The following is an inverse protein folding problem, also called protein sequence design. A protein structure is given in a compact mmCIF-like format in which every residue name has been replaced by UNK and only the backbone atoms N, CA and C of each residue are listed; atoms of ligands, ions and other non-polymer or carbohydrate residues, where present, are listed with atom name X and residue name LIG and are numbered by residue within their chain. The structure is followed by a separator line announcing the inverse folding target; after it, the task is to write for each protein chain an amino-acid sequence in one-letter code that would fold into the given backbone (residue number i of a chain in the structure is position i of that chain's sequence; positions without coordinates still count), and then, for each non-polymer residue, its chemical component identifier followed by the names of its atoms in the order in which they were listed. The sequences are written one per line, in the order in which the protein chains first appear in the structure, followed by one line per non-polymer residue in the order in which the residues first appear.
data_IF_159654304785
#
_entry.id   IF_159654304785
#
_cell.length_a   1.000
_cell.length_b   1.000
_cell.length_c   1.000
_cell.angle_alpha   90.00
_cell.angle_beta   90.00
_cell.angle_gamma   90.00
#
_symmetry.space_group_name_H-M   'P 1'
#
loop_
_entity.id
_entity.type
_entity.pdbx_description
1 polymer ?
#
# COMPACT_ATOMS: atom_id res chain seq x y z
N UNK A 1 21.11 14.53 -4.49
CA UNK A 1 21.47 12.99 -3.65
C UNK A 1 20.74 12.13 -4.46
N UNK A 2 21.22 10.98 -4.18
CA UNK A 2 20.42 9.62 -5.12
C UNK A 2 19.26 9.36 -3.80
N UNK A 3 18.09 9.00 -4.41
CA UNK A 3 17.41 8.67 -4.28
C UNK A 3 17.49 7.31 -3.84
N UNK A 4 17.48 6.85 -2.82
CA UNK A 4 17.13 5.31 -2.31
C UNK A 4 16.07 5.16 -3.11
N UNK A 5 15.77 3.64 -4.02
CA UNK A 5 14.64 3.59 -4.13
C UNK A 5 13.74 3.14 -2.80
N UNK A 6 12.15 2.83 -3.54
CA UNK A 6 11.51 2.13 -1.96
C UNK A 6 11.53 1.08 -1.62
N UNK A 7 11.23 0.61 -0.17
CA UNK A 7 11.11 -0.62 -0.06
C UNK A 7 10.07 -1.08 -0.47
N UNK A 8 10.16 -2.48 -0.97
CA UNK A 8 9.27 -3.03 -1.49
C UNK A 8 8.87 -4.75 -1.26
N UNK A 9 7.68 -5.21 -0.81
CA UNK A 9 7.55 -6.46 -0.73
C UNK A 9 6.06 -7.11 -0.97
N UNK A 10 6.25 -8.12 -0.36
CA UNK A 10 4.79 -8.89 -0.26
C UNK A 10 4.96 -9.45 1.07
N UNK A 11 3.79 -9.01 1.64
CA UNK A 11 2.81 -9.24 3.03
C UNK A 11 1.65 -10.55 2.60
N UNK A 12 1.74 -11.85 3.16
CA UNK A 12 0.87 -12.65 3.36
C UNK A 12 -0.39 -12.28 4.05
N UNK A 13 -1.91 -12.20 3.57
CA UNK A 13 -2.55 -11.47 4.31
C UNK A 13 -4.25 -11.93 3.65
N UNK A 14 -4.75 -12.67 4.76
CA UNK A 14 -5.97 -12.88 4.30
C UNK A 14 -6.23 -14.39 3.07
N UNK A 15 -5.16 -14.77 2.80
CA UNK A 15 -4.79 -16.08 1.99
C UNK A 15 -4.46 -15.22 0.72
N UNK A 16 -3.81 -13.77 0.09
CA UNK A 16 -3.06 -13.04 -0.72
C UNK A 16 -1.35 -12.72 -0.39
N UNK A 17 -0.85 -13.09 -1.80
CA UNK A 17 0.18 -12.08 -1.33
C UNK A 17 0.22 -10.63 -1.82
N UNK A 18 -0.10 -9.50 -0.97
CA UNK A 18 -0.29 -8.46 -0.84
C UNK A 18 1.06 -7.24 -1.30
N UNK A 19 1.03 -7.14 -2.53
CA UNK A 19 2.30 -5.93 -3.29
C UNK A 19 2.63 -4.39 -2.14
N UNK A 20 3.69 -3.90 -1.98
CA UNK A 20 3.37 -2.93 -1.18
C UNK A 20 4.84 -2.28 -1.47
N UNK A 21 4.66 -1.14 -1.26
CA UNK A 21 5.63 0.07 -1.27
C UNK A 21 5.88 0.51 0.04
N UNK A 22 6.79 0.98 0.83
CA UNK A 22 7.32 2.11 1.78
C UNK A 22 8.26 3.20 1.06
N UNK A 23 8.38 4.70 1.36
CA UNK A 23 8.77 5.24 0.62
C UNK A 23 8.71 6.36 1.99
N UNK A 24 9.71 7.35 1.88
CA UNK A 24 10.31 8.34 3.28
C UNK A 24 10.09 7.42 4.49
N UNK A 25 10.08 8.43 5.31
CA UNK A 25 10.48 7.65 6.95
C UNK A 25 9.64 8.53 8.35
N UNK A 26 9.48 8.22 9.17
CA UNK A 26 9.29 9.26 9.65
C UNK A 26 7.62 10.10 10.24
N UNK A 27 6.94 10.79 10.82
CA UNK A 27 5.25 11.08 10.99
C UNK A 27 4.81 9.74 11.39
N UNK A 28 3.09 10.29 11.28
CA UNK A 28 2.60 9.13 11.07
C UNK A 28 2.39 8.35 9.89
N UNK A 29 2.44 7.53 9.56
CA UNK A 29 2.87 6.54 7.69
C UNK A 29 1.13 7.21 7.25
N UNK A 30 1.33 7.57 5.91
CA UNK A 30 0.27 7.74 5.21
C UNK A 30 0.03 6.07 4.81
N UNK A 31 -1.37 5.95 4.44
CA UNK A 31 -1.62 4.36 3.38
C UNK A 31 -2.31 5.32 2.34
N UNK A 32 -1.91 5.00 1.50
CA UNK A 32 -2.51 5.05 -0.36
C UNK A 32 -2.65 3.92 -0.62
N UNK A 33 -4.58 4.08 -0.86
CA UNK A 33 -5.06 3.44 -1.73
C UNK A 33 -5.82 3.49 -2.96
N UNK A 34 -5.34 3.03 -3.97
CA UNK A 34 -5.63 3.41 -5.45
C UNK A 34 -7.29 2.90 -5.51
N UNK A 35 -7.84 3.36 -6.77
CA UNK A 35 -8.98 3.05 -7.20
C UNK A 35 -9.18 1.98 -7.96
N UNK A 36 -9.80 1.23 -8.33
CA UNK A 36 -10.38 0.57 -9.28
C UNK A 36 -9.76 -0.23 -10.55
N UNK A 37 -9.08 0.78 -11.07
CA UNK A 37 -8.60 0.83 -12.08
C UNK A 37 -7.03 0.98 -12.25
N UNK A 38 -6.37 1.22 -11.13
CA UNK A 38 -5.17 1.97 -10.08
C UNK A 38 -3.81 1.01 -10.17
N UNK A 39 -2.82 1.34 -10.14
CA UNK A 39 -1.74 0.58 -9.22
C UNK A 39 -0.94 1.40 -8.31
N UNK A 40 0.01 1.47 -7.96
CA UNK A 40 1.01 2.45 -7.07
C UNK A 40 1.53 3.53 -8.03
N UNK A 41 1.65 3.48 -9.59
CA UNK A 41 2.03 4.37 -10.41
C UNK A 41 0.90 5.52 -10.83
N UNK A 42 -0.35 5.04 -10.31
CA UNK A 42 -0.65 5.76 -10.51
C UNK A 42 -0.32 7.38 -9.76
N UNK A 43 -0.34 7.36 -8.59
CA UNK A 43 0.03 8.47 -8.09
C UNK A 43 1.21 9.02 -8.71
N UNK A 44 2.28 8.84 -9.09
CA UNK A 44 3.54 9.28 -9.34
C UNK A 44 4.32 10.23 -8.60
N UNK A 45 4.51 11.81 -9.35
CA UNK A 45 4.64 12.65 -8.37
C UNK A 45 4.46 12.97 -7.18
N UNK A 46 3.35 13.01 -7.00
CA UNK A 46 2.52 13.13 -5.88
C UNK A 46 2.71 12.54 -4.74
N UNK A 47 3.24 11.26 -4.92
CA UNK A 47 3.75 9.96 -4.13
C UNK A 47 4.98 10.68 -3.27
N UNK A 48 6.32 11.14 -4.48
CA UNK A 48 7.26 11.38 -4.12
C UNK A 48 6.83 12.77 -3.35
N UNK A 49 6.23 14.07 -3.01
CA UNK A 49 6.56 14.90 -2.28
C UNK A 49 5.54 14.17 -1.48
N UNK A 50 4.49 13.41 -0.98
CA UNK A 50 4.14 13.20 -0.04
C UNK A 50 5.38 12.58 1.12
N UNK A 51 6.51 11.91 0.40
CA UNK A 51 7.42 10.90 1.06
C UNK A 51 8.51 11.99 1.81
N UNK A 52 8.55 13.23 0.67
CA UNK A 52 9.51 13.68 1.34
C UNK A 52 9.79 14.44 3.35
N UNK A 53 7.96 13.96 3.95
CA UNK A 53 8.02 14.39 5.33
C UNK A 53 7.24 13.39 6.28
N UNK A 54 7.13 12.37 5.36
CA UNK A 54 6.81 11.28 6.54
C UNK A 54 6.18 10.22 5.42
N UNK A 55 6.38 8.79 6.18
CA UNK A 55 6.39 7.61 5.77
C UNK A 55 5.07 7.29 4.91
N UNK A 56 5.42 7.23 3.78
CA UNK A 56 4.20 6.87 2.72
C UNK A 56 4.37 5.57 2.51
N UNK A 57 3.00 4.06 2.72
CA UNK A 57 2.73 2.97 2.67
C UNK A 57 2.07 2.92 1.55
N UNK A 58 2.56 2.13 -0.08
CA UNK A 58 1.66 2.51 -0.83
C UNK A 58 1.34 1.11 -1.34
N UNK A 59 0.06 0.49 -2.08
CA UNK A 59 -0.16 -0.71 -1.90
C UNK A 59 -1.10 -1.10 -3.26
N UNK A 60 -1.16 -2.49 -3.58
CA UNK A 60 -1.39 -2.77 -4.65
C UNK A 60 -2.81 -3.70 -4.11
N UNK A 61 -4.20 -3.70 -4.58
CA UNK A 61 -5.27 -4.21 -3.82
C UNK A 61 -5.49 -5.59 -4.89
N UNK A 62 -5.94 -6.54 -4.54
CA UNK A 62 -6.49 -7.88 -5.29
C UNK A 62 -6.97 -7.63 -6.14
N UNK A 63 -6.03 -8.47 -7.39
CA UNK A 63 -6.50 -7.95 -8.31
C UNK A 63 -6.01 -7.16 -9.56
N UNK A 64 -4.84 -6.13 -8.77
CA UNK A 64 -4.41 -5.00 -9.17
C UNK A 64 -2.73 -5.27 -9.20
N UNK A 65 -2.19 -4.51 -9.88
CA UNK A 65 -0.84 -4.28 -10.19
C UNK A 65 -0.12 -5.56 -10.33
N UNK A 66 0.87 -5.77 -8.96
CA UNK A 66 1.52 -6.89 -8.40
C UNK A 66 0.69 -8.13 -7.39
N UNK A 67 -0.25 -7.44 -7.04
CA UNK A 67 -0.99 -8.24 -6.35
C UNK A 67 -2.21 -9.21 -7.48
N UNK A 68 -1.90 -10.31 -7.39
CA UNK A 68 -2.43 -11.44 -8.00
C UNK A 68 -4.61 -11.37 -7.77
N UNK A 69 -4.96 -11.69 -8.23
CA UNK A 69 -6.31 -12.39 -7.97
C UNK A 69 -6.76 -13.37 -7.31
N UNK A 70 -7.01 -13.92 -6.46
CA UNK A 70 -7.32 -15.38 -5.77
C UNK A 70 -9.09 -15.63 -6.07
N UNK A 71 -9.40 -16.78 -5.58
CA UNK A 71 -10.53 -17.41 -5.45
C UNK A 71 -11.26 -17.21 -4.59
N UNK A 72 -11.53 -15.99 -4.35
CA UNK A 72 -12.54 -15.01 -3.36
C UNK A 72 -13.31 -14.10 -3.89
N UNK A 73 -14.33 -13.91 -3.27
CA UNK A 73 -15.60 -12.41 -3.98
C UNK A 73 -14.54 -11.32 -3.68
N UNK A 74 -14.12 -10.47 -4.22
CA UNK A 74 -14.04 -8.75 -4.40
C UNK A 74 -15.12 -8.11 -3.88
N UNK A 75 -14.56 -7.53 -2.68
CA UNK A 75 -15.71 -6.64 -1.70
C UNK A 75 -14.95 -5.82 -1.58
N UNK A 76 -15.44 -4.33 -0.96
CA UNK A 76 -14.84 -3.57 -0.20
C UNK A 76 -14.45 -3.97 1.15
N UNK A 77 -15.09 -4.18 2.24
CA UNK A 77 -14.66 -5.09 3.14
C UNK A 77 -13.32 -5.84 3.17
N UNK A 78 -13.70 -7.03 2.08
CA UNK A 78 -12.33 -7.73 1.80
C UNK A 78 -11.24 -7.53 1.83
N UNK A 79 -11.47 -5.68 0.94
CA UNK A 79 -10.27 -5.12 0.74
C UNK A 79 -9.74 -4.48 1.93
N UNK A 80 -10.63 -3.89 2.50
CA UNK A 80 -10.77 -2.96 3.79
C UNK A 80 -10.02 -4.52 4.88
N UNK A 81 -10.29 -5.49 4.96
CA UNK A 81 -9.78 -6.64 5.78
C UNK A 81 -8.11 -6.63 5.34
N UNK A 82 -7.52 -7.09 3.89
CA UNK A 82 -6.49 -7.10 3.90
C UNK A 82 -5.56 -5.72 4.13
N UNK A 83 -6.07 -4.74 3.68
CA UNK A 83 -5.34 -3.57 4.04
C UNK A 83 -4.64 -3.47 5.71
N UNK A 84 -5.82 -3.54 6.50
CA UNK A 84 -5.53 -3.56 8.01
C UNK A 84 -4.67 -4.98 8.39
N UNK A 85 -4.66 -6.24 8.04
CA UNK A 85 -3.86 -6.94 8.03
C UNK A 85 -2.59 -6.58 7.61
N UNK A 86 -2.30 -6.14 6.28
CA UNK A 86 -1.05 -4.90 6.03
C UNK A 86 -0.45 -4.30 7.23
N UNK A 87 -1.39 -3.98 7.38
CA UNK A 87 -1.08 -2.45 8.60
C UNK A 87 -0.46 -3.20 10.00
N UNK A 88 -0.88 -4.59 10.62
CA UNK A 88 -0.45 -5.32 11.40
C UNK A 88 0.77 -5.87 10.97
N UNK A 89 0.86 -6.26 9.53
CA UNK A 89 2.06 -7.21 9.42
C UNK A 89 3.32 -6.16 9.26
N UNK A 90 3.47 -4.99 9.25
CA UNK A 90 4.09 -3.77 9.16
C UNK A 90 4.32 -3.10 10.41
N UNK A 91 3.81 -3.75 11.20
CA UNK A 91 3.74 -3.23 12.95
C UNK A 91 3.17 -1.67 12.90
N UNK A 92 2.52 -1.16 12.20
CA UNK A 92 1.58 0.07 12.11
C UNK A 92 0.37 0.01 12.80
N UNK A 93 0.71 0.80 13.92
CA UNK A 93 -0.74 1.07 14.76
C UNK A 93 -1.25 2.07 14.32
N UNK A 94 -1.10 3.13 13.46
CA UNK A 94 -1.88 4.01 13.22
C UNK A 94 -1.51 4.61 11.76
N UNK A 95 -2.56 4.84 10.65
CA UNK A 95 -2.28 5.51 9.67
C UNK A 95 -2.91 6.67 9.21
N UNK A 96 -2.66 7.92 8.82
CA UNK A 96 -3.51 8.70 8.04
C UNK A 96 -3.82 7.81 6.47
N UNK A 97 -5.11 8.19 6.24
CA UNK A 97 -5.87 6.99 4.23
C UNK A 97 -5.61 7.99 3.54
N UNK A 98 -5.12 7.86 2.39
CA UNK A 98 -6.13 8.23 1.25
C UNK A 98 -6.22 7.56 0.35
N UNK A 99 -7.49 7.90 -0.49
CA UNK A 99 -7.65 7.03 -1.89
C UNK A 99 -8.92 6.97 -2.08
#
# INVERSE_FOLDING_TARGET
MTATGPQTGYAPVNGLQMYYEIHGSGGVPLLLLHGAFGAIDLWGPLLAGLAENRQVVAVELQGHGHTADIDRPLSYEQLADDTAALMQHLGLQQADVFG
#
